data_IF_675188348796
#
_entry.id   IF_675188348796
#
_cell.length_a   1.000
_cell.length_b   1.000
_cell.length_c   1.000
_cell.angle_alpha   90.00
_cell.angle_beta   90.00
_cell.angle_gamma   90.00
#
_symmetry.space_group_name_H-M   'P 1'
#
loop_
_entity.id
_entity.type
_entity.pdbx_description
1 polymer ?
#
# COMPACT_ATOMS: atom_id res chain seq x y z
N UNK A 1 3.70 -1.33 -2.72
CA UNK A 1 3.12 -1.66 -1.45
C UNK A 1 3.36 -2.69 -1.07
N UNK A 2 2.93 -3.64 -2.06
CA UNK A 2 2.68 -5.06 -1.42
C UNK A 2 4.69 -5.51 -1.70
N UNK A 3 5.49 -5.62 -1.09
CA UNK A 3 6.51 -6.73 -1.28
C UNK A 3 7.87 -5.73 -1.41
N UNK A 4 7.69 -4.28 -0.98
CA UNK A 4 8.83 -3.27 -1.19
C UNK A 4 9.75 -3.96 -0.20
N UNK A 5 9.77 -3.93 1.08
CA UNK A 5 10.48 -4.29 2.37
C UNK A 5 10.52 -5.86 2.47
N UNK A 6 10.03 -6.56 1.58
CA UNK A 6 9.86 -8.31 1.86
C UNK A 6 11.43 -8.93 1.23
N UNK A 7 12.26 -8.92 2.04
CA UNK A 7 13.59 -9.80 1.67
C UNK A 7 13.69 -10.91 0.69
N UNK A 8 12.58 -11.63 0.84
CA UNK A 8 12.20 -13.06 0.09
C UNK A 8 10.91 -12.59 -0.46
N UNK A 9 10.76 -12.74 -1.86
CA UNK A 9 9.02 -13.40 -2.23
C UNK A 9 8.48 -14.05 -1.33
N UNK A 10 8.91 -15.12 -0.43
CA UNK A 10 8.17 -15.69 0.38
C UNK A 10 7.37 -14.86 1.95
N UNK A 11 8.09 -13.68 1.91
CA UNK A 11 7.97 -13.12 3.02
C UNK A 11 7.33 -11.43 3.02
N UNK A 12 6.35 -11.31 1.75
CA UNK A 12 5.85 -10.32 1.48
C UNK A 12 4.48 -10.54 1.41
N UNK A 13 3.35 -9.67 1.95
CA UNK A 13 1.80 -9.83 2.29
C UNK A 13 0.89 -11.10 1.44
N UNK A 14 1.19 -11.22 0.40
CA UNK A 14 0.67 -12.55 -0.43
C UNK A 14 0.59 -13.32 -0.35
N UNK A 15 2.16 -13.54 0.00
CA UNK A 15 2.41 -14.98 0.41
C UNK A 15 2.18 -15.57 1.96
N UNK A 16 2.45 -14.06 2.85
CA UNK A 16 1.71 -14.36 4.34
C UNK A 16 -0.02 -14.61 4.23
N UNK A 17 -0.21 -13.64 3.01
CA UNK A 17 -2.28 -13.92 3.10
C UNK A 17 -2.57 -15.66 2.45
N UNK A 18 -1.53 -16.15 1.40
CA UNK A 18 -1.33 -18.02 1.37
C UNK A 18 -1.37 -18.49 2.71
N UNK A 19 -0.43 -18.11 3.62
CA UNK A 19 -0.17 -19.25 4.33
C UNK A 19 -1.41 -18.91 5.34
N UNK A 20 -1.89 -18.00 5.68
CA UNK A 20 -2.93 -17.62 6.62
C UNK A 20 -4.26 -18.41 5.97
N UNK A 21 -4.30 -18.28 4.75
CA UNK A 21 -5.40 -19.17 4.59
C UNK A 21 -5.42 -20.17 4.21
N UNK A 22 -4.21 -21.02 3.97
CA UNK A 22 -3.70 -22.54 4.26
C UNK A 22 -3.83 -23.50 6.00
N UNK A 23 -3.90 -22.24 6.69
CA UNK A 23 -3.78 -22.87 8.11
C UNK A 23 -5.10 -22.54 8.58
N UNK A 24 -6.06 -21.45 7.93
CA UNK A 24 -7.58 -21.24 8.28
C UNK A 24 -8.62 -22.74 7.92
N UNK A 25 -8.11 -22.49 6.33
CA UNK A 25 -8.90 -23.37 5.45
C UNK A 25 -8.09 -24.38 5.43
N UNK A 26 -7.40 -25.70 6.11
CA UNK A 26 -6.76 -26.83 5.13
C UNK A 26 -7.18 -27.37 4.42
N UNK A 27 -8.25 -27.74 4.04
CA UNK A 27 -9.22 -28.46 2.63
C UNK A 27 -9.31 -27.99 1.82
N UNK A 28 -9.11 -26.61 1.50
CA UNK A 28 -9.07 -25.72 0.21
C UNK A 28 -7.48 -25.61 -0.43
N UNK A 29 -7.54 -25.41 -1.81
CA UNK A 29 -6.42 -25.14 -2.51
C UNK A 29 -6.73 -23.87 -2.88
N UNK A 30 -5.27 -22.45 -2.78
CA UNK A 30 -5.51 -21.55 -3.00
C UNK A 30 -4.21 -21.05 -3.78
N UNK A 31 -4.72 -20.31 -4.68
CA UNK A 31 -3.91 -20.06 -5.40
C UNK A 31 -3.70 -17.99 -5.25
N UNK A 32 -2.26 -17.42 -4.99
CA UNK A 32 -2.51 -16.23 -4.87
C UNK A 32 -1.50 -15.44 -5.55
N UNK A 33 -2.13 -14.64 -6.46
CA UNK A 33 -1.21 -13.59 -7.57
C UNK A 33 -1.42 -12.68 -6.64
N UNK A 34 -0.11 -11.77 -6.87
CA UNK A 34 0.37 -10.76 -6.50
C UNK A 34 0.40 -9.81 -7.34
N UNK A 35 -1.05 -8.85 -7.58
CA UNK A 35 -1.38 -7.82 -8.19
C UNK A 35 -0.76 -6.67 -7.77
N UNK A 36 0.34 -6.42 -6.67
CA UNK A 36 0.61 -5.23 -6.32
C UNK A 36 1.37 -4.36 -7.32
N UNK A 37 1.73 -3.45 -7.11
CA UNK A 37 2.44 -2.02 -7.71
C UNK A 37 2.84 -1.51 -7.44
N UNK A 38 4.32 -0.36 -6.69
CA UNK A 38 4.64 0.23 -6.64
C UNK A 38 4.34 1.73 -6.57
N UNK A 39 3.99 2.71 -6.11
CA UNK A 39 3.02 4.14 -6.19
C UNK A 39 1.89 3.89 -6.80
N UNK A 40 0.87 2.68 -6.97
CA UNK A 40 -0.18 2.68 -7.43
C UNK A 40 -1.06 3.92 -5.74
N UNK A 41 -2.38 4.25 -6.73
CA UNK A 41 -3.58 4.52 -6.00
C UNK A 41 -4.39 4.23 -6.80
N UNK A 42 -5.49 4.20 -5.77
CA UNK A 42 -7.10 3.44 -6.42
C UNK A 42 -7.35 3.48 -7.33
N UNK A 43 -7.15 4.82 -8.61
CA UNK A 43 -7.34 5.00 -9.39
C UNK A 43 -6.51 4.05 -10.50
N UNK A 44 -5.28 3.87 -10.49
CA UNK A 44 -4.12 3.00 -11.40
C UNK A 44 -4.42 1.78 -10.52
N UNK A 45 -5.27 1.03 -9.76
CA UNK A 45 -5.77 -0.30 -9.02
C UNK A 45 -6.78 -0.38 -10.09
N UNK A 46 -7.81 1.08 -9.95
CA UNK A 46 -9.17 0.36 -10.86
C UNK A 46 -9.12 -0.01 -12.33
N UNK A 47 -8.18 1.14 -12.96
CA UNK A 47 -7.98 0.75 -14.22
C UNK A 47 -6.74 -0.19 -14.48
N UNK A 48 -5.93 -0.90 -13.55
CA UNK A 48 -5.33 -2.19 -13.85
C UNK A 48 -6.08 -3.45 -13.53
N UNK A 49 -7.10 -3.14 -12.86
CA UNK A 49 -8.17 -4.31 -12.85
C UNK A 49 -9.23 -4.77 -13.82
N UNK A 50 -9.71 -3.46 -14.76
CA UNK A 50 -10.47 -3.50 -15.54
C UNK A 50 -9.83 -3.55 -16.89
N UNK A 51 -8.13 -3.59 -16.88
CA UNK A 51 -7.74 -3.77 -17.99
C UNK A 51 -7.20 -4.91 -18.02
N UNK A 52 -6.37 -5.89 -17.13
CA UNK A 52 -6.11 -6.80 -17.16
C UNK A 52 -5.59 -7.60 -16.04
N UNK A 53 -6.56 -7.31 -15.13
CA UNK A 53 -6.75 -8.48 -13.81
C UNK A 53 -7.83 -9.58 -14.24
N UNK A 54 -8.99 -8.26 -14.82
CA UNK A 54 -10.19 -9.23 -15.36
C UNK A 54 -9.67 -10.69 -15.96
N UNK A 55 -8.58 -10.14 -16.70
CA UNK A 55 -8.55 -11.73 -17.93
C UNK A 55 -7.59 -12.92 -16.85
N UNK A 56 -7.41 -12.14 -16.11
CA UNK A 56 -7.15 -14.07 -15.28
C UNK A 56 -8.00 -14.64 -14.54
N UNK A 57 -9.69 -13.96 -14.99
CA UNK A 57 -10.68 -14.45 -14.13
C UNK A 57 -10.66 -15.16 -12.46
N UNK A 58 -10.19 -14.03 -11.51
CA UNK A 58 -10.02 -14.11 -10.18
C UNK A 58 -11.08 -14.65 -9.40
N UNK A 59 -11.37 -15.50 -8.82
CA UNK A 59 -12.61 -16.06 -7.68
C UNK A 59 -13.00 -14.86 -6.90
N UNK A 60 -11.73 -14.36 -6.37
CA UNK A 60 -11.73 -13.31 -5.21
C UNK A 60 -10.30 -12.19 -5.69
N UNK A 61 -10.60 -10.95 -5.74
CA UNK A 61 -9.95 -9.78 -5.87
C UNK A 61 -9.50 -8.96 -4.26
N UNK A 62 -8.62 -8.92 -3.60
CA UNK A 62 -8.38 -8.37 -2.33
C UNK A 62 -7.61 -6.54 -2.66
N UNK A 63 -8.29 -5.86 -2.47
CA UNK A 63 -7.67 -4.75 -2.29
C UNK A 63 -7.50 -3.77 -1.07
N UNK A 64 -6.27 -3.76 -0.92
CA UNK A 64 -5.80 -3.60 0.64
C UNK A 64 -4.63 -2.35 -0.22
N UNK A 65 -5.21 -1.17 0.38
CA UNK A 65 -4.66 0.51 -0.21
C UNK A 65 -4.86 1.28 0.64
N UNK A 66 -4.56 2.31 0.33
CA UNK A 66 -5.21 3.89 0.99
C UNK A 66 -4.05 4.66 1.36
N UNK A 67 -2.84 4.51 1.32
CA UNK A 67 -1.58 5.08 1.62
C UNK A 67 -1.07 6.28 0.16
N UNK A 68 -1.45 5.75 -0.92
CA UNK A 68 -1.20 6.84 -2.28
C UNK A 68 -2.39 7.86 -2.61
N UNK A 69 -3.55 7.48 -2.04
CA UNK A 69 -4.79 8.10 -2.18
C UNK A 69 -4.81 9.74 -1.28
N UNK A 70 -4.06 9.72 -0.60
CA UNK A 70 -3.75 11.01 0.61
C UNK A 70 -3.20 11.86 -0.02
N UNK A 71 -3.38 13.72 0.23
CA UNK A 71 -2.70 14.21 -0.83
C UNK A 71 -1.35 14.15 -0.04
N UNK A 72 -0.78 14.08 -0.94
CA UNK A 72 1.23 14.03 -1.03
C UNK A 72 1.30 15.96 -1.49
N UNK A 73 1.78 16.07 -0.72
CA UNK A 73 1.52 17.86 -0.32
C UNK A 73 2.76 18.13 -1.84
N UNK A 74 1.72 18.42 -2.93
CA UNK A 74 2.37 18.75 -4.23
C UNK A 74 3.11 20.63 -3.83
N UNK A 75 4.71 20.03 -3.22
CA UNK A 75 5.44 20.57 -3.49
C UNK A 75 6.09 21.24 -5.01
N UNK A 76 5.43 22.79 -5.48
CA UNK A 76 6.11 23.55 -6.46
C UNK A 76 4.92 23.34 -7.72
N UNK A 77 3.97 24.22 -8.41
CA UNK A 77 3.54 24.47 -9.47
C UNK A 77 2.74 23.62 -9.75
N UNK A 78 1.25 22.88 -9.27
CA UNK A 78 0.21 22.03 -9.27
C UNK A 78 -0.89 22.21 -10.37
N UNK A 79 -0.95 22.93 -10.90
CA UNK A 79 -1.47 22.94 -12.25
C UNK A 79 -1.15 22.14 -13.63
N UNK A 80 -0.13 21.08 -13.28
CA UNK A 80 0.65 20.22 -14.14
C UNK A 80 0.63 18.72 -13.36
N UNK A 81 -0.29 18.66 -11.91
CA UNK A 81 -0.52 17.01 -11.45
C UNK A 81 -1.79 16.59 -11.76
N UNK A 82 -2.92 16.96 -12.90
CA UNK A 82 -3.94 16.98 -13.14
C UNK A 82 -3.13 16.54 -14.81
N UNK A 83 -2.63 16.19 -15.23
CA UNK A 83 -1.60 16.46 -16.55
C UNK A 83 -0.78 15.05 -16.76
N UNK A 84 -0.28 14.94 -15.69
CA UNK A 84 0.93 13.75 -15.33
C UNK A 84 0.75 11.98 -14.70
N UNK A 85 -0.55 11.86 -14.49
CA UNK A 85 -1.15 10.91 -13.66
C UNK A 85 -2.21 10.27 -14.25
N UNK A 86 -2.22 10.52 -15.82
CA UNK A 86 -3.30 9.74 -16.34
C UNK A 86 -2.58 8.70 -17.46
N UNK A 87 -2.06 7.83 -16.84
CA UNK A 87 -1.43 6.88 -17.84
C UNK A 87 -2.08 5.51 -16.80
N UNK A 88 -2.39 4.85 -17.57
CA UNK A 88 -3.36 3.28 -16.93
C UNK A 88 -2.06 2.62 -16.07
N UNK A 89 -0.92 2.65 -16.64
CA UNK A 89 0.77 2.30 -16.03
C UNK A 89 1.16 3.36 -15.27
N UNK A 90 1.63 2.59 -13.97
CA UNK A 90 2.56 3.83 -13.80
C UNK A 90 4.15 3.77 -14.31
N UNK A 91 5.59 4.41 -13.80
CA UNK A 91 6.66 4.10 -14.80
C UNK A 91 7.07 2.67 -14.03
N UNK A 92 6.96 2.25 -12.69
CA UNK A 92 6.90 1.44 -11.82
C UNK A 92 6.76 -0.05 -12.73
N UNK A 93 4.95 0.07 -12.69
CA UNK A 93 4.69 -0.67 -13.58
C UNK A 93 5.30 -1.43 -14.94
N UNK A 94 5.96 -0.64 -15.83
CA UNK A 94 6.64 -0.33 -17.46
C UNK A 94 7.93 -0.76 -16.64
N UNK A 95 8.43 -0.89 -15.69
CA UNK A 95 10.05 -1.32 -15.04
C UNK A 95 9.86 -2.37 -14.91
N UNK A 96 8.90 -3.18 -13.67
CA UNK A 96 8.84 -4.71 -13.26
C UNK A 96 8.11 -5.46 -14.62
N UNK A 97 7.19 -4.61 -15.53
CA UNK A 97 6.77 -5.35 -17.15
C UNK A 97 8.04 -6.24 -17.45
N UNK A 98 8.62 -5.09 -17.79
CA UNK A 98 9.42 -4.82 -18.88
C UNK A 98 10.98 -5.98 -18.24
N UNK A 99 10.99 -6.32 -17.30
CA UNK A 99 11.58 -7.05 -16.48
C UNK A 99 11.25 -8.46 -16.23
N UNK A 100 10.35 -8.85 -16.05
CA UNK A 100 9.70 -9.78 -16.36
C UNK A 100 9.85 -10.64 -17.89
N UNK A 101 9.28 -9.47 -18.71
CA UNK A 101 9.56 -10.34 -20.20
C UNK A 101 10.66 -10.21 -20.80
N UNK A 102 12.08 -9.87 -20.03
CA UNK A 102 13.50 -9.83 -20.46
C UNK A 102 13.21 -10.96 -19.49
N UNK A 103 13.00 -11.39 -18.41
CA UNK A 103 13.55 -12.52 -17.88
C UNK A 103 13.28 -13.88 -18.17
N UNK A 104 11.86 -14.11 -18.95
CA UNK A 104 11.72 -15.08 -19.88
C UNK A 104 12.63 -15.74 -21.33
N UNK A 105 13.88 -14.90 -21.02
CA UNK A 105 14.86 -15.16 -22.23
C UNK A 105 16.47 -15.45 -21.35
N UNK A 106 16.76 -16.73 -21.61
CA UNK A 106 18.12 -16.99 -20.90
C UNK A 106 18.94 -15.81 -20.19
N UNK A 107 19.72 -15.17 -21.72
CA UNK A 107 20.22 -13.73 -21.48
C UNK A 107 19.38 -12.62 -20.48
N UNK A 108 18.29 -12.33 -20.62
CA UNK A 108 17.36 -11.35 -19.97
C UNK A 108 17.13 -11.91 -18.54
N UNK A 109 17.12 -12.96 -18.12
CA UNK A 109 16.84 -13.64 -17.20
C UNK A 109 18.41 -13.45 -16.15
N UNK A 110 19.86 -13.87 -17.22
CA UNK A 110 21.51 -13.63 -16.50
C UNK A 110 21.14 -12.07 -16.26
N UNK A 111 20.86 -11.08 -17.34
CA UNK A 111 21.26 -9.63 -16.87
C UNK A 111 20.29 -9.37 -15.80
N UNK A 112 19.29 -10.17 -15.31
CA UNK A 112 18.46 -9.10 -14.06
C UNK A 112 19.24 -9.79 -12.96
N UNK A 113 19.74 -10.86 -13.01
CA UNK A 113 20.18 -11.29 -12.08
C UNK A 113 21.58 -10.41 -11.65
N UNK A 114 22.42 -9.59 -12.53
CA UNK A 114 23.43 -8.92 -12.51
C UNK A 114 23.73 -7.95 -12.10
N UNK A 115 22.00 -6.90 -12.83
CA UNK A 115 21.22 -5.84 -12.43
C UNK A 115 20.96 -6.17 -10.49
N UNK A 116 19.79 -7.22 -10.30
CA UNK A 116 20.06 -7.30 -8.53
C UNK A 116 21.42 -7.17 -7.84
N UNK A 117 22.44 -7.83 -8.54
CA UNK A 117 23.71 -7.87 -7.44
C UNK A 117 24.38 -7.08 -7.39
N UNK A 118 24.59 -5.91 -8.31
CA UNK A 118 24.73 -4.52 -8.75
C UNK A 118 23.94 -3.41 -7.43
N UNK A 119 22.76 -3.46 -7.37
CA UNK A 119 21.96 -3.46 -6.42
C UNK A 119 21.68 -3.64 -5.23
N UNK A 120 22.08 -4.27 -5.06
CA UNK A 120 22.48 -5.45 -3.47
C UNK A 120 24.04 -4.46 -3.11
N UNK A 121 24.66 -4.55 -4.01
CA UNK A 121 25.74 -3.98 -3.80
C UNK A 121 25.98 -2.16 -3.44
N UNK A 122 25.06 -1.69 -4.50
CA UNK A 122 24.80 -0.47 -4.29
C UNK A 122 24.04 0.08 -2.93
N UNK A 123 22.85 -1.03 -2.29
CA UNK A 123 22.22 -0.49 -1.28
C UNK A 123 23.07 -0.70 0.22
N UNK A 124 23.69 -2.32 -0.23
CA UNK A 124 25.09 -2.35 0.95
C UNK A 124 26.02 -1.40 1.06
N UNK A 125 26.87 -0.56 0.29
CA UNK A 125 27.49 -0.04 0.67
C UNK A 125 27.17 1.70 0.81
N UNK A 126 25.63 2.13 0.52
CA UNK A 126 24.84 3.27 1.08
C UNK A 126 24.89 3.19 2.21
N UNK A 127 23.80 1.44 2.47
CA UNK A 127 23.53 1.47 4.26
C UNK A 127 24.91 1.46 4.85
N UNK A 128 26.06 0.91 4.96
CA UNK A 128 27.18 1.06 5.42
C UNK A 128 28.07 2.82 5.38
N UNK A 129 28.14 3.15 3.99
CA UNK A 129 28.18 4.46 4.43
C UNK A 129 27.21 5.33 5.21
N UNK A 130 26.26 4.81 5.75
CA UNK A 130 25.07 5.85 6.47
C UNK A 130 25.25 5.38 8.10
N UNK A 131 25.37 4.24 8.36
CA UNK A 131 25.91 4.11 9.62
C UNK A 131 27.83 4.10 10.14
N UNK A 132 28.35 4.23 9.12
CA UNK A 132 29.86 4.86 9.30
C UNK A 132 30.17 6.45 9.31
N UNK A 133 28.89 6.71 8.55
CA UNK A 133 28.78 8.37 8.84
C UNK A 133 28.18 8.61 9.69
N UNK A 134 28.81 9.12 10.90
CA UNK A 134 27.65 9.59 12.12
C UNK A 134 26.67 10.95 11.81
N UNK A 135 25.72 10.80 11.65
CA UNK A 135 24.42 11.82 11.31
C UNK A 135 24.96 12.90 12.37
N UNK A 136 25.32 13.70 11.16
CA UNK A 136 25.10 15.18 11.59
C UNK A 136 24.64 15.60 11.53
N UNK A 137 24.14 16.22 12.58
CA UNK A 137 22.94 16.84 12.90
C UNK A 137 22.26 17.79 11.47
N UNK A 138 21.56 17.87 10.61
CA UNK A 138 21.44 18.66 9.41
C UNK A 138 22.37 19.83 9.63
N UNK A 139 23.14 20.26 8.62
CA UNK A 139 23.83 22.07 8.99
C UNK A 139 22.65 22.72 9.16
N UNK A 140 22.94 23.79 10.06
CA UNK A 140 21.97 25.03 10.15
C UNK A 140 20.88 25.64 9.06
N UNK A 141 22.03 25.50 8.22
CA UNK A 141 21.42 25.54 6.57
C UNK A 141 19.92 25.19 6.16
N UNK A 142 20.12 23.97 5.80
CA UNK A 142 19.69 22.41 6.27
C UNK A 142 17.82 22.83 7.01
N UNK A 143 18.70 22.98 8.30
CA UNK A 143 17.88 23.05 9.45
C UNK A 143 16.85 24.85 9.10
N UNK A 144 17.52 25.81 8.56
CA UNK A 144 16.84 26.56 8.27
C UNK A 144 15.63 26.75 7.50
N UNK A 145 16.58 25.94 6.01
CA UNK A 145 15.56 25.73 5.11
C UNK A 145 14.08 24.39 5.19
N UNK A 146 14.73 23.43 6.04
CA UNK A 146 13.57 23.27 6.93
C UNK A 146 12.55 23.34 7.64
N UNK A 147 13.16 24.71 8.56
CA UNK A 147 12.82 25.33 9.36
C UNK A 147 12.26 26.74 8.93
N UNK A 148 12.40 27.37 7.85
CA UNK A 148 11.39 27.83 7.12
C UNK A 148 10.67 26.74 6.32
N UNK A 149 9.42 26.93 7.20
CA UNK A 149 8.39 25.79 6.51
C UNK A 149 8.81 26.23 4.81
N UNK A 150 8.41 24.63 4.46
CA UNK A 150 8.05 24.35 3.25
C UNK A 150 6.29 26.04 3.22
N UNK A 151 6.77 26.92 2.22
CA UNK A 151 5.66 28.38 2.47
C UNK A 151 4.59 27.49 3.02
N UNK A 152 3.87 28.08 4.20
CA UNK A 152 2.50 27.54 4.15
C UNK A 152 1.28 28.09 3.44
N UNK A 153 1.46 28.27 2.30
CA UNK A 153 0.67 28.16 0.91
C UNK A 153 0.92 26.65 0.66
N UNK A 154 0.44 25.64 1.10
CA UNK A 154 0.90 24.38 0.99
C UNK A 154 -0.36 23.11 1.82
N UNK A 155 -0.64 23.82 3.07
CA UNK A 155 -1.56 22.88 3.48
C UNK A 155 -2.77 22.68 2.62
N UNK A 156 -2.66 20.86 2.36
CA UNK A 156 -4.25 20.67 1.49
C UNK A 156 -5.49 21.32 2.11
N UNK A 157 -6.00 21.88 1.25
CA UNK A 157 -6.63 23.09 1.66
C UNK A 157 -7.48 21.11 2.30
N UNK A 158 -8.92 21.81 3.58
CA UNK A 158 -9.68 20.57 3.49
C UNK A 158 -10.43 20.27 2.19
N UNK A 159 -10.96 21.23 1.23
CA UNK A 159 -11.88 20.89 0.07
C UNK A 159 -10.81 19.27 -0.93
N UNK A 160 -9.22 19.94 -0.76
CA UNK A 160 -8.34 19.13 -1.51
C UNK A 160 -8.53 17.75 -0.90
N UNK A 161 -8.63 17.66 0.06
CA UNK A 161 -8.70 16.38 1.14
C UNK A 161 -10.21 15.87 0.98
N UNK A 162 -11.29 16.72 0.65
CA UNK A 162 -12.01 15.93 0.91
C UNK A 162 -12.76 15.78 -1.03
N UNK A 163 -12.01 16.18 -1.62
CA UNK A 163 -11.89 15.77 -3.26
C UNK A 163 -11.29 14.33 -3.39
N UNK A 164 -9.97 13.81 -2.63
CA UNK A 164 -9.05 12.79 -2.93
C UNK A 164 -9.94 11.68 -2.24
N UNK A 165 -10.51 12.16 -0.78
CA UNK A 165 -11.50 11.31 -0.31
C UNK A 165 -12.50 10.82 -1.25
N UNK A 166 -13.18 11.68 -2.38
CA UNK A 166 -14.28 11.17 -2.58
C UNK A 166 -13.79 10.38 -4.31
N UNK A 167 -12.70 11.19 -5.06
CA UNK A 167 -12.37 9.88 -5.91
C UNK A 167 -11.52 8.18 -5.25
N UNK A 168 -11.35 8.87 -3.95
CA UNK A 168 -10.79 7.15 -3.85
C UNK A 168 -12.45 6.61 -3.62
N UNK A 169 -13.19 6.64 -2.89
CA UNK A 169 -14.54 6.38 -2.76
C UNK A 169 -15.17 6.10 -4.26
N UNK A 170 -15.06 6.57 -5.24
CA UNK A 170 -15.57 6.37 -6.59
C UNK A 170 -14.38 5.53 -7.47
N UNK A 171 -13.55 5.16 -6.87
CA UNK A 171 -12.44 4.40 -7.38
C UNK A 171 -13.02 2.72 -7.10
N UNK A 172 -13.18 2.99 -5.39
CA UNK A 172 -13.70 2.00 -4.80
C UNK A 172 -14.87 1.24 -5.52
N UNK A 173 -16.08 2.13 -5.69
CA UNK A 173 -17.00 1.86 -6.70
C UNK A 173 -17.36 1.23 -8.53
N UNK A 174 -16.15 1.38 -8.49
CA UNK A 174 -15.64 1.05 -9.87
C UNK A 174 -15.21 -0.23 -9.77
N UNK A 175 -14.30 -0.52 -8.74
CA UNK A 175 -13.75 -1.63 -9.29
C UNK A 175 -15.30 -2.74 -8.47
N UNK A 176 -16.40 -2.36 -7.56
CA UNK A 176 -17.59 -2.81 -7.19
C UNK A 176 -18.25 -3.64 -7.94
N UNK A 177 -18.38 -2.30 -9.12
CA UNK A 177 -19.24 -2.52 -10.24
C UNK A 177 -18.26 -3.86 -11.06
N UNK A 178 -17.34 -3.39 -11.45
CA UNK A 178 -15.91 -4.56 -11.85
C UNK A 178 -16.55 -6.39 -11.53
N UNK A 179 -16.49 -6.02 -10.07
CA UNK A 179 -16.69 -7.45 -9.71
C UNK A 179 -17.99 -7.68 -9.71
N UNK A 180 -18.62 -7.17 -9.53
CA UNK A 180 -20.68 -7.68 -10.58
C UNK A 180 -20.68 -7.77 -11.99
N UNK A 181 -19.72 -7.27 -12.37
CA UNK A 181 -19.81 -7.41 -14.18
C UNK A 181 -19.06 -8.91 -14.27
N UNK A 182 -17.98 -8.74 -14.09
CA UNK A 182 -17.38 -10.00 -14.11
C UNK A 182 -17.49 -11.29 -13.41
N UNK A 183 -18.13 -10.91 -12.38
CA UNK A 183 -19.03 -11.96 -11.23
C UNK A 183 -17.52 -12.75 -10.27
N UNK A 184 -17.07 -12.09 -10.20
CA UNK A 184 -15.70 -12.30 -8.90
C UNK A 184 -16.19 -11.74 -7.64
N UNK A 185 -15.80 -12.14 -6.37
CA UNK A 185 -15.79 -11.54 -5.36
C UNK A 185 -14.87 -10.30 -4.88
N UNK A 186 -15.01 -9.10 -4.39
CA UNK A 186 -14.08 -8.18 -3.74
C UNK A 186 -13.99 -8.29 -2.20
N UNK A 187 -12.78 -7.70 -1.61
CA UNK A 187 -12.84 -7.01 -0.82
C UNK A 187 -12.22 -5.97 -0.37
N UNK A 188 -12.43 -5.03 0.28
CA UNK A 188 -11.32 -3.73 0.81
C UNK A 188 -11.31 -3.25 2.18
N UNK A 189 -10.08 -3.27 2.00
CA UNK A 189 -9.07 -3.39 3.45
C UNK A 189 -8.41 -1.72 3.43
N UNK A 190 -9.21 -1.12 4.03
CA UNK A 190 -7.80 0.47 4.80
C UNK A 190 -6.57 -0.20 5.35
N UNK A 191 -5.70 0.26 4.68
CA UNK A 191 -4.31 -0.25 5.43
C UNK A 191 -3.95 0.48 6.89
N UNK A 192 -3.22 0.12 7.65
CA UNK A 192 -2.78 0.87 8.36
C UNK A 192 -1.26 1.45 8.28
N UNK A 193 -1.38 2.46 8.55
CA UNK A 193 -0.25 3.25 8.65
C UNK A 193 0.50 3.78 9.92
N UNK A 194 1.58 4.33 9.48
CA UNK A 194 2.35 4.69 10.79
C UNK A 194 1.79 6.18 11.49
N UNK A 195 1.79 6.41 12.58
CA UNK A 195 1.42 7.70 13.03
C UNK A 195 -0.44 7.87 13.30
N UNK A 196 -1.44 7.02 12.47
CA UNK A 196 -2.65 7.41 12.53
C UNK A 196 -3.26 6.10 12.85
N UNK A 197 -2.63 4.94 13.53
CA UNK A 197 -2.95 3.48 13.72
C UNK A 197 -3.48 3.25 15.11
N UNK A 198 -3.32 4.38 15.97
CA UNK A 198 -3.25 4.36 17.49
C UNK A 198 -2.39 3.50 18.50
N UNK A 199 -0.99 3.23 17.55
CA UNK A 199 0.04 2.41 18.37
C UNK A 199 0.71 3.26 19.01
N UNK A 200 1.23 2.50 19.89
CA UNK A 200 2.24 3.10 20.71
C UNK A 200 3.65 2.74 19.98
N UNK A 201 4.67 3.76 19.75
CA UNK A 201 5.48 3.55 18.31
C UNK A 201 6.66 2.96 19.55
N UNK A 202 7.28 1.88 18.98
CA UNK A 202 8.42 1.21 19.87
C UNK A 202 9.73 2.62 19.93
N UNK A 203 11.36 1.88 19.99
CA UNK A 203 12.02 2.76 20.17
C UNK A 203 12.95 2.82 18.91
N UNK A 204 12.49 2.17 17.88
CA UNK A 204 12.89 2.25 16.22
C UNK A 204 12.28 2.57 15.51
N UNK A 205 10.50 2.69 15.89
CA UNK A 205 9.82 3.40 14.95
C UNK A 205 9.49 4.81 15.62
N UNK A 206 9.98 5.37 16.42
CA UNK A 206 10.51 6.52 16.89
C UNK A 206 11.80 6.97 16.30
N UNK A 207 12.47 6.90 15.78
CA UNK A 207 13.86 6.81 15.06
C UNK A 207 13.57 7.53 13.20
N UNK A 208 12.30 6.74 12.65
CA UNK A 208 11.60 7.16 11.31
C UNK A 208 10.58 8.27 12.04
N UNK A 209 10.37 8.23 12.61
CA UNK A 209 9.21 9.68 13.08
C UNK A 209 9.53 10.90 12.98
N UNK A 210 10.80 11.37 12.60
CA UNK A 210 10.74 12.43 12.06
C UNK A 210 11.00 12.63 10.21
N UNK A 211 10.84 11.23 9.47
CA UNK A 211 10.47 11.26 7.87
C UNK A 211 9.11 11.13 7.99
N UNK A 212 7.61 11.28 9.02
CA UNK A 212 6.18 11.28 8.71
C UNK A 212 5.77 12.53 8.34
N UNK A 213 6.87 13.47 7.82
CA UNK A 213 6.22 15.17 6.88
C UNK A 213 4.97 15.32 6.96
N UNK A 214 4.23 14.51 6.76
CA UNK A 214 2.39 14.42 6.46
C UNK A 214 1.25 13.67 7.39
N UNK A 215 2.08 13.22 8.72
CA UNK A 215 0.86 12.50 9.52
C UNK A 215 -0.09 13.69 10.12
N UNK A 216 -0.18 14.92 10.05
CA UNK A 216 -1.20 16.11 10.29
C UNK A 216 -2.71 15.20 9.19
N UNK A 217 -1.84 15.69 7.82
CA UNK A 217 -2.83 15.24 6.73
C UNK A 217 -3.13 14.36 6.73
N UNK A 218 -2.49 12.92 6.86
CA UNK A 218 -2.47 11.51 7.18
C UNK A 218 -3.82 11.35 8.14
N UNK A 219 -3.65 11.75 9.72
CA UNK A 219 -4.17 11.70 10.20
C UNK A 219 -6.11 12.21 10.10
N UNK A 220 -5.98 13.58 9.51
CA UNK A 220 -7.69 14.03 9.05
C UNK A 220 -7.71 13.42 8.16
N UNK A 221 -7.15 12.92 6.78
CA UNK A 221 -7.88 11.69 5.77
C UNK A 221 -8.43 10.40 6.39
N UNK A 222 -7.57 9.71 7.11
CA UNK A 222 -7.96 9.09 7.57
C UNK A 222 -8.82 8.66 8.70
N UNK A 223 -9.35 9.79 9.39
CA UNK A 223 -10.66 10.38 9.83
C UNK A 223 -11.82 10.37 9.13
N UNK A 224 -11.43 10.53 7.83
CA UNK A 224 -13.02 10.70 6.90
C UNK A 224 -12.92 9.51 6.32
N UNK A 225 -11.88 8.83 5.94
CA UNK A 225 -11.73 7.79 5.11
C UNK A 225 -12.26 6.64 5.92
N UNK A 226 -11.67 6.15 7.33
CA UNK A 226 -12.50 5.32 8.23
C UNK A 226 -14.23 6.13 7.86
N UNK A 227 -15.06 6.77 8.39
CA UNK A 227 -16.26 7.04 8.09
C UNK A 227 -16.69 6.62 6.80
N UNK A 228 -15.76 6.54 5.28
CA UNK A 228 -16.10 6.34 3.92
C UNK A 228 -16.43 4.79 4.39
N UNK A 229 -15.47 4.04 5.07
CA UNK A 229 -15.22 2.51 4.89
C UNK A 229 -16.60 2.36 5.77
N UNK A 230 -16.79 3.06 6.88
CA UNK A 230 -17.99 2.57 7.23
C UNK A 230 -18.99 2.40 6.55
N UNK A 231 -19.62 3.60 6.01
CA UNK A 231 -20.51 3.61 4.87
C UNK A 231 -20.54 2.76 3.82
N UNK A 232 -19.78 2.36 3.18
CA UNK A 232 -19.21 1.51 2.15
C UNK A 232 -19.68 0.26 2.65
N UNK A 233 -19.30 -0.07 3.83
CA UNK A 233 -19.51 -1.41 4.95
C UNK A 233 -21.50 -1.78 4.90
N UNK A 234 -22.08 -0.80 5.46
CA UNK A 234 -23.11 -0.49 5.26
C UNK A 234 -23.91 -0.56 4.47
N UNK A 235 -23.45 -0.53 2.86
CA UNK A 235 -23.85 -0.10 1.65
C UNK A 235 -23.55 -1.83 1.34
N UNK A 236 -22.15 -2.66 1.63
CA UNK A 236 -21.99 -4.00 0.82
C UNK A 236 -23.12 -5.15 1.94
N UNK A 237 -23.39 -4.67 3.27
CA UNK A 237 -23.91 -5.01 4.05
C UNK A 237 -25.43 -6.16 3.63
N UNK A 238 -25.15 -7.28 3.87
CA UNK A 238 -25.79 -8.57 3.00
C UNK A 238 -25.18 -8.57 1.38
N UNK A 239 -24.32 -8.48 1.34
CA UNK A 239 -23.32 -8.64 -0.39
C UNK A 239 -22.74 -10.22 -0.08
N UNK A 240 -22.75 -10.97 -0.71
CA UNK A 240 -22.34 -12.10 -0.91
C UNK A 240 -20.73 -11.54 -1.78
N UNK A 241 -21.19 -10.68 -2.25
CA UNK A 241 -20.21 -10.62 -3.79
C UNK A 241 -18.71 -9.80 -3.13
N UNK A 242 -18.93 -8.35 -1.94
CA UNK A 242 -18.25 -7.73 -1.73
C UNK A 242 -18.13 -7.89 0.29
N UNK A 243 -16.75 -7.43 0.59
CA UNK A 243 -16.50 -7.04 1.92
C UNK A 243 -15.88 -5.78 1.91
N UNK A 244 -15.95 -4.79 3.33
CA UNK A 244 -15.57 -3.86 3.44
C UNK A 244 -15.14 -3.76 4.84
N UNK A 245 -13.91 -3.58 5.11
CA UNK A 245 -13.15 -3.80 6.49
C UNK A 245 -11.77 -2.20 6.88
N UNK A 246 -12.39 -1.86 7.79
CA UNK A 246 -10.60 -1.09 8.19
C UNK A 246 -10.37 -2.15 9.02
N UNK A 247 -8.82 -1.88 8.68
CA UNK A 247 -7.47 -2.60 8.98
C UNK A 247 -6.53 -1.17 9.41
N UNK A 248 -7.00 -0.11 9.40
CA UNK A 248 -6.07 0.61 9.78
C UNK A 248 -5.77 1.19 11.39
N UNK A 249 -6.04 0.51 12.15
CA UNK A 249 -5.99 0.31 13.79
C UNK A 249 -5.45 -1.08 13.81
N UNK A 250 -5.36 -2.28 13.23
CA UNK A 250 -5.18 -3.53 13.46
C UNK A 250 -3.46 -3.43 14.67
N UNK A 251 -2.73 -2.92 14.36
CA UNK A 251 -1.64 -2.56 15.17
C UNK A 251 -1.57 -1.36 16.69
N UNK A 252 -3.06 -0.87 16.92
CA UNK A 252 -3.19 -0.69 18.11
C UNK A 252 -2.50 -1.03 19.42
N UNK A 253 -2.83 -2.77 19.32
CA UNK A 253 -2.71 -2.89 20.71
C UNK A 253 -0.68 -3.62 20.83
N UNK A 254 -0.44 -3.52 19.26
CA UNK A 254 0.90 -4.57 19.08
C UNK A 254 2.00 -3.96 20.11
N UNK A 255 2.47 -4.65 20.44
CA UNK A 255 3.90 -3.72 21.34
C UNK A 255 5.46 -4.01 20.39
N UNK A 256 5.56 -4.88 20.04
CA UNK A 256 6.35 -4.94 18.75
C UNK A 256 6.82 -4.18 17.84
N UNK A 257 7.64 -4.09 17.03
CA UNK A 257 8.23 -3.45 15.85
C UNK A 257 7.14 -3.70 14.81
N UNK A 258 6.28 -3.03 14.22
CA UNK A 258 5.48 -3.44 12.70
C UNK A 258 6.35 -2.81 11.26
N UNK A 259 6.58 -1.78 11.60
CA UNK A 259 6.76 -0.78 10.52
C UNK A 259 8.30 -0.84 10.13
N UNK A 260 8.59 -0.45 8.52
CA UNK A 260 10.07 -0.08 8.61
C UNK A 260 10.37 1.13 7.92
N UNK A 261 8.69 1.74 7.56
CA UNK A 261 9.05 3.41 7.69
C UNK A 261 7.40 3.37 7.91
N UNK A 262 6.64 4.52 6.78
CA UNK A 262 5.84 5.08 7.66
C UNK A 262 4.63 4.77 6.77
N UNK A 263 4.70 3.95 6.17
CA UNK A 263 3.88 2.65 5.27
C UNK A 263 4.03 1.19 5.12
N UNK A 264 5.38 1.08 4.61
CA UNK A 264 5.67 -0.10 4.81
C UNK A 264 6.06 -1.23 6.14
N UNK A 265 5.63 -2.26 6.10
CA UNK A 265 5.60 -3.14 6.88
C UNK A 265 6.71 -4.37 7.38
N UNK A 266 7.31 -4.52 8.33
CA UNK A 266 7.93 -5.59 8.85
C UNK A 266 7.32 -7.27 8.41
N UNK A 267 7.97 -8.21 8.47
CA UNK A 267 7.59 -9.62 8.65
C UNK A 267 6.41 -9.26 9.40
N UNK A 268 6.48 -9.73 10.90
CA UNK A 268 5.51 -9.42 11.82
C UNK A 268 4.07 -8.31 11.65
N UNK A 269 4.33 -7.28 10.81
CA UNK A 269 3.69 -6.80 10.60
C UNK A 269 2.45 -7.25 9.45
N UNK A 270 3.40 -7.83 8.46
CA UNK A 270 2.71 -8.50 7.70
C UNK A 270 2.06 -9.70 7.53
N UNK A 271 2.64 -10.61 8.86
CA UNK A 271 1.67 -11.60 9.36
C UNK A 271 0.44 -11.22 9.99
N UNK A 272 0.46 -10.35 10.81
CA UNK A 272 -0.74 -9.85 11.58
C UNK A 272 -2.10 -9.50 10.83
N UNK A 273 -1.26 -8.47 9.95
CA UNK A 273 -2.39 -7.79 8.79
C UNK A 273 -2.72 -9.14 7.90
N UNK A 274 -2.27 -10.09 7.09
CA UNK A 274 -2.53 -11.05 6.75
C UNK A 274 -3.43 -12.32 7.57
N UNK A 275 -3.21 -12.44 9.22
CA UNK A 275 -4.62 -13.10 9.60
C UNK A 275 -5.63 -12.13 10.02
N UNK A 276 -5.44 -10.72 9.87
CA UNK A 276 -6.76 -10.44 10.20
C UNK A 276 -7.47 -9.96 8.94
N UNK A 277 -6.66 -10.03 7.40
CA UNK A 277 -7.93 -10.46 6.41
C UNK A 277 -8.28 -11.65 6.14
N UNK A 278 -7.76 -12.43 6.38
CA UNK A 278 -7.96 -13.96 6.05
C UNK A 278 -9.73 -14.19 7.30
N UNK A 279 -9.52 -13.51 8.48
CA UNK A 279 -10.62 -13.50 9.25
C UNK A 279 -11.71 -12.31 9.12
N UNK A 280 -11.76 -11.25 8.30
CA UNK A 280 -12.69 -10.79 8.01
C UNK A 280 -13.27 -11.51 6.70
N UNK A 281 -12.25 -12.00 5.87
CA UNK A 281 -13.09 -12.64 4.37
C UNK A 281 -13.67 -13.88 5.09
N UNK A 282 -13.44 -14.65 6.28
CA UNK A 282 -14.41 -15.58 6.97
C UNK A 282 -15.52 -14.91 7.33
N UNK A 283 -15.67 -13.98 7.90
CA UNK A 283 -16.86 -13.27 8.85
C UNK A 283 -17.37 -12.81 7.52
N UNK A 284 -17.27 -12.07 6.66
CA UNK A 284 -18.04 -12.03 5.48
C UNK A 284 -18.50 -12.95 4.63
N UNK A 285 -18.06 -14.31 5.05
CA UNK A 285 -18.50 -15.95 3.94
C UNK A 285 -17.72 -15.36 2.67
N UNK A 286 -16.78 -14.61 2.50
CA UNK A 286 -16.09 -14.66 0.99
C UNK A 286 -15.53 -15.92 0.53
N UNK A 287 -15.24 -16.59 1.37
CA UNK A 287 -13.95 -17.96 1.70
C UNK A 287 -14.92 -19.04 1.85
N UNK A 288 -16.22 -18.75 1.86
CA UNK A 288 -17.27 -20.42 2.25
C UNK A 288 -17.49 -21.02 1.25
N UNK A 289 -17.73 -22.25 1.18
CA UNK A 289 -18.19 -23.78 0.13
C UNK A 289 -18.87 -23.12 -1.16
#
# INVERSE_FOLDING_TARGET
>A
MFGDTALDPGQNLPAQILAALQAHFPKKDFEVINAGCNSYNSGHEALYLMSELVDFKPDLVIVYDGWNDMPVGVVDGGLRSAGRQNHIKSPEHYYFENRERASHSVWGAFKTLLDTVGDTIRVFAAKTWRDLTPVRPSPPADQERFSRGVPTEGASSQADLLRQLSNYREHLEIMLDLAVRHRFKIAFFLQPIMTVDGKRLTADENRILPYAHDATARKMYYLEARKMFQDLKRQASGSRLACVSDLSRVFAPVAASVYADTGHLLLHGEQIVAAEIVKRLDGCNLINE
#
